data_IF_183063510564
#
_entry.id   IF_183063510564
#
_cell.length_a   1.000
_cell.length_b   1.000
_cell.length_c   1.000
_cell.angle_alpha   90.00
_cell.angle_beta   90.00
_cell.angle_gamma   90.00
#
_symmetry.space_group_name_H-M   'P 1'
#
loop_
_entity.id
_entity.type
_entity.pdbx_description
1 polymer ?
#
# COMPACT_ATOMS: atom_id res chain seq x y z
N UNK A 1 18.95 -15.61 -12.51
CA UNK A 1 18.32 -16.99 -11.94
C UNK A 1 17.09 -16.36 -11.79
N UNK A 2 16.42 -15.40 -10.93
CA UNK A 2 14.95 -15.02 -11.02
C UNK A 2 14.10 -14.82 -12.16
N UNK A 3 14.32 -14.21 -13.13
CA UNK A 3 13.27 -14.00 -13.92
C UNK A 3 12.76 -14.90 -14.28
N UNK A 4 12.77 -16.90 -14.37
CA UNK A 4 12.10 -17.89 -14.75
C UNK A 4 10.70 -18.13 -13.28
N UNK A 5 10.95 -17.51 -12.27
CA UNK A 5 9.44 -17.39 -11.11
C UNK A 5 9.16 -16.34 -11.16
N UNK A 6 9.18 -15.54 -12.04
CA UNK A 6 8.38 -14.06 -11.52
C UNK A 6 6.96 -14.45 -12.01
N UNK A 7 6.93 -15.55 -13.44
CA UNK A 7 5.67 -15.15 -14.13
C UNK A 7 3.94 -15.62 -13.27
N UNK A 8 4.22 -16.38 -11.96
CA UNK A 8 3.29 -16.82 -11.41
C UNK A 8 3.19 -15.97 -9.87
N UNK A 9 3.99 -14.93 -9.99
CA UNK A 9 4.21 -14.30 -9.15
C UNK A 9 2.88 -13.00 -8.96
N UNK A 10 2.37 -12.71 -7.81
CA UNK A 10 1.01 -11.65 -7.79
C UNK A 10 1.35 -10.53 -7.42
N UNK A 11 1.54 -9.15 -7.20
CA UNK A 11 1.56 -8.19 -6.59
C UNK A 11 0.55 -8.31 -5.48
N UNK A 12 1.24 -7.60 -4.27
CA UNK A 12 0.22 -7.59 -3.36
C UNK A 12 -0.07 -5.88 -3.14
N UNK A 13 -1.24 -6.17 -2.82
CA UNK A 13 -1.86 -4.44 -2.89
C UNK A 13 -1.53 -3.61 -1.41
N UNK A 14 -1.16 -2.51 -1.75
CA UNK A 14 -1.02 -1.35 -1.04
C UNK A 14 -2.02 -1.28 0.19
N UNK A 15 -2.14 -0.90 1.29
CA UNK A 15 -2.99 0.13 1.93
C UNK A 15 -3.93 0.88 1.54
N UNK A 16 -3.32 1.81 1.05
CA UNK A 16 -3.65 2.83 0.44
C UNK A 16 -4.18 2.73 -0.75
N UNK A 17 -4.38 2.14 -1.41
CA UNK A 17 -4.94 1.75 -2.79
C UNK A 17 -6.07 1.05 -2.29
N UNK A 18 -6.33 0.73 -1.13
CA UNK A 18 -7.71 0.19 -1.00
C UNK A 18 -8.67 1.06 0.14
N UNK A 19 -8.05 1.86 0.76
CA UNK A 19 -8.40 3.08 0.99
C UNK A 19 -8.78 4.24 0.68
N UNK A 20 -8.39 4.26 -0.64
CA UNK A 20 -8.69 5.35 -2.07
C UNK A 20 -10.15 4.97 -2.26
N UNK A 21 -10.25 3.73 -2.38
CA UNK A 21 -11.53 3.23 -3.20
C UNK A 21 -12.08 3.61 -2.16
N UNK A 22 -12.39 3.18 -0.79
CA UNK A 22 -13.21 2.94 0.07
C UNK A 22 -14.00 4.60 0.63
N UNK A 23 -12.82 5.43 0.79
CA UNK A 23 -13.17 6.79 0.94
C UNK A 23 -13.96 7.29 -0.25
N UNK A 24 -13.88 6.95 -1.42
CA UNK A 24 -14.26 7.76 -2.50
C UNK A 24 -15.50 6.95 -2.98
N UNK A 25 -15.66 5.62 -2.93
CA UNK A 25 -16.89 5.11 -2.74
C UNK A 25 -18.06 6.00 -1.82
N UNK A 26 -17.61 5.91 0.09
CA UNK A 26 -18.00 6.53 0.56
C UNK A 26 -18.87 8.14 0.46
N UNK A 27 -17.77 9.11 -0.14
CA UNK A 27 -18.34 10.11 -0.90
C UNK A 27 -19.09 10.44 -1.72
N UNK A 28 -19.06 9.38 -2.53
CA UNK A 28 -19.79 9.42 -3.80
C UNK A 28 -21.69 9.00 -2.78
N UNK A 29 -21.50 8.13 -2.40
CA UNK A 29 -23.01 7.47 -1.39
C UNK A 29 -23.65 8.98 -0.46
N UNK A 30 -22.65 9.52 0.16
CA UNK A 30 -22.96 10.93 1.09
C UNK A 30 -23.61 12.08 -0.17
N UNK A 31 -22.74 12.14 -0.95
CA UNK A 31 -23.30 13.00 -1.72
C UNK A 31 -24.72 12.90 -2.72
N UNK A 32 -25.01 11.76 -2.93
CA UNK A 32 -26.32 10.98 -3.36
C UNK A 32 -27.27 10.96 -2.35
N UNK A 33 -27.15 11.12 -1.18
CA UNK A 33 -28.21 11.35 -0.08
C UNK A 33 -28.50 12.45 0.18
N UNK A 34 -27.28 13.36 -0.16
CA UNK A 34 -27.44 14.48 0.56
C UNK A 34 -28.07 15.94 -0.43
N UNK A 35 -28.46 15.03 -1.87
CA UNK A 35 -29.25 15.56 -2.56
C UNK A 35 -30.30 14.76 -3.08
N UNK A 36 -30.52 13.52 -2.55
CA UNK A 36 -32.20 13.37 -2.12
C UNK A 36 -32.62 13.96 -1.30
N UNK A 37 -32.27 13.70 0.10
CA UNK A 37 -32.62 14.67 1.05
C UNK A 37 -32.66 16.10 0.91
N UNK A 38 -32.09 16.65 0.11
CA UNK A 38 -32.51 18.06 0.24
C UNK A 38 -33.70 18.85 -0.66
N UNK A 39 -34.48 17.39 -1.25
CA UNK A 39 -36.10 17.53 -1.70
C UNK A 39 -36.71 17.66 -0.39
N UNK A 40 -36.33 16.64 0.39
CA UNK A 40 -37.14 16.85 1.68
C UNK A 40 -36.36 18.00 2.91
N UNK A 41 -35.79 18.70 3.37
CA UNK A 41 -34.73 19.44 3.87
C UNK A 41 -33.74 19.74 3.41
N UNK A 42 -33.62 21.26 3.27
CA UNK A 42 -32.15 22.16 2.82
C UNK A 42 -30.71 21.67 3.57
N UNK A 43 -30.83 22.07 5.06
CA UNK A 43 -30.10 21.35 6.15
C UNK A 43 -29.49 20.05 5.62
N UNK A 44 -30.23 19.01 5.09
CA UNK A 44 -29.74 17.43 4.95
C UNK A 44 -28.26 17.93 4.02
N UNK A 45 -28.46 18.33 2.57
CA UNK A 45 -27.62 18.72 1.85
C UNK A 45 -26.19 19.41 2.83
N UNK A 46 -26.35 20.22 3.43
CA UNK A 46 -25.56 20.65 4.06
C UNK A 46 -24.50 20.14 5.04
N UNK A 47 -25.09 19.33 5.57
CA UNK A 47 -24.75 18.46 6.76
C UNK A 47 -23.96 17.33 5.62
N UNK A 48 -24.36 16.21 4.57
CA UNK A 48 -24.04 15.51 3.57
C UNK A 48 -22.65 16.43 2.91
N UNK A 49 -22.92 17.50 2.60
CA UNK A 49 -21.67 18.15 1.65
C UNK A 49 -20.53 18.81 2.97
N UNK A 50 -20.55 18.86 4.03
CA UNK A 50 -19.57 18.73 4.88
C UNK A 50 -18.96 17.48 5.44
N UNK A 51 -19.79 16.51 5.56
CA UNK A 51 -18.98 15.05 5.70
C UNK A 51 -18.40 14.60 4.81
N UNK A 52 -19.22 14.61 3.00
CA UNK A 52 -18.21 14.01 2.32
C UNK A 52 -17.42 15.17 2.17
N UNK A 53 -16.76 16.07 2.20
CA UNK A 53 -15.57 16.91 1.66
C UNK A 53 -14.83 16.40 3.07
N UNK A 54 -14.75 15.67 3.96
CA UNK A 54 -13.78 15.23 4.92
C UNK A 54 -12.87 13.71 4.41
N UNK A 55 -14.30 12.77 3.32
CA UNK A 55 -14.09 11.83 2.89
C UNK A 55 -13.47 12.10 1.40
N UNK A 56 -13.48 13.03 0.54
CA UNK A 56 -12.80 13.70 -0.16
C UNK A 56 -11.18 13.78 -0.07
N UNK A 57 -10.78 14.75 1.44
CA UNK A 57 -9.62 14.93 1.98
C UNK A 57 -9.58 13.79 2.04
N UNK A 58 -9.83 13.02 3.21
CA UNK A 58 -8.56 11.36 3.05
C UNK A 58 -8.61 10.67 1.97
N UNK A 59 -9.30 10.72 0.62
CA UNK A 59 -8.93 10.48 -0.30
C UNK A 59 -8.06 10.98 -1.44
N UNK A 60 -8.07 12.17 -1.48
CA UNK A 60 -6.75 13.01 -2.03
C UNK A 60 -5.73 12.43 -1.53
N UNK A 61 -5.20 11.75 -0.35
CA UNK A 61 -4.38 12.20 1.01
C UNK A 61 -3.95 10.84 0.12
N UNK A 62 -4.64 9.97 0.51
CA UNK A 62 -4.44 8.06 -0.64
C UNK A 62 -3.62 8.45 -1.19
N UNK A 63 -4.39 9.17 -2.19
CA UNK A 63 -3.95 9.21 -3.37
C UNK A 63 -2.65 9.72 -4.01
N UNK A 64 -2.37 10.87 -3.36
CA UNK A 64 -1.17 11.36 -3.43
C UNK A 64 -0.09 10.16 -2.85
N UNK A 65 -0.22 9.95 -1.40
CA UNK A 65 0.14 8.76 -0.80
C UNK A 65 0.93 7.67 -1.92
N UNK A 66 -0.34 6.85 -2.50
CA UNK A 66 -0.07 6.01 -3.54
C UNK A 66 1.14 6.35 -4.87
N UNK A 67 0.46 7.70 -5.05
CA UNK A 67 1.36 7.77 -6.50
C UNK A 67 2.64 8.63 -6.04
N UNK A 68 3.26 9.07 -4.54
CA UNK A 68 4.58 9.38 -4.58
C UNK A 68 5.47 7.37 -4.36
N UNK A 69 4.50 6.91 -3.64
CA UNK A 69 5.24 5.74 -3.58
C UNK A 69 5.36 4.86 -4.93
N UNK A 70 4.46 4.93 -5.82
CA UNK A 70 4.63 4.32 -7.43
C UNK A 70 5.50 5.25 -8.03
N UNK A 71 5.82 6.32 -7.70
CA UNK A 71 6.82 7.01 -8.86
C UNK A 71 8.38 6.68 -8.08
N UNK A 72 8.19 6.97 -6.61
CA UNK A 72 9.41 6.29 -5.81
C UNK A 72 10.06 4.99 -5.89
N UNK A 73 9.13 4.07 -6.27
CA UNK A 73 9.33 2.71 -7.06
C UNK A 73 9.82 2.79 -8.19
N UNK A 74 9.17 3.34 -8.88
CA UNK A 74 9.69 3.79 -10.82
C UNK A 74 11.13 4.31 -10.73
N UNK A 75 11.25 5.27 -10.25
CA UNK A 75 12.33 5.96 -10.07
C UNK A 75 13.87 5.17 -9.84
N UNK A 76 13.41 3.87 -8.68
CA UNK A 76 14.73 3.34 -8.10
C UNK A 76 14.43 2.28 -8.61
N UNK A 77 13.46 1.79 -9.51
CA UNK A 77 13.66 0.71 -10.69
C UNK A 77 15.03 0.90 -11.94
N UNK A 78 14.48 2.59 -12.21
CA UNK A 78 14.88 3.33 -13.67
C UNK A 78 16.65 3.58 -13.16
N UNK A 79 17.18 4.06 -11.76
CA UNK A 79 18.14 4.65 -11.74
C UNK A 79 18.60 3.71 -10.57
N UNK A 80 18.50 3.01 -9.68
CA UNK A 80 18.81 2.02 -9.16
C UNK A 80 19.32 0.78 -9.39
N UNK A 81 18.99 -0.42 -7.94
CA UNK A 81 19.37 -1.37 -8.85
C UNK A 81 19.04 -2.49 -7.45
N UNK A 82 18.33 -3.81 -8.06
CA UNK A 82 17.19 -4.75 -7.32
C UNK A 82 18.45 -5.57 -6.38
N UNK A 83 18.42 -5.23 -4.76
CA UNK A 83 19.27 -6.17 -4.15
C UNK A 83 18.74 -7.45 -3.74
N UNK A 84 19.32 -8.88 -3.74
CA UNK A 84 18.46 -9.53 -2.71
C UNK A 84 18.45 -9.33 -1.43
N UNK A 85 17.10 -9.73 -1.18
CA UNK A 85 16.64 -9.28 -0.24
C UNK A 85 16.21 -10.63 0.67
N UNK A 86 15.74 -11.19 1.95
CA UNK A 86 15.47 -11.99 2.95
C UNK A 86 14.28 -11.20 4.01
N UNK A 87 12.98 -11.99 3.38
CA UNK A 87 12.16 -11.68 4.68
C UNK A 87 12.39 -11.84 6.06
N UNK A 88 12.75 -10.68 6.62
CA UNK A 88 12.71 -11.49 8.53
C UNK A 88 11.84 -11.21 9.50
N UNK A 89 10.95 -10.63 9.05
CA UNK A 89 10.03 -10.43 9.67
C UNK A 89 8.74 -9.84 8.99
N UNK A 90 7.40 -10.31 10.00
CA UNK A 90 5.81 -9.61 9.16
C UNK A 90 5.35 -8.27 10.49
N UNK A 91 5.53 -7.72 10.38
CA UNK A 91 4.48 -6.42 11.50
C UNK A 91 3.40 -6.47 11.36
N UNK A 92 2.41 -6.70 11.83
CA UNK A 92 0.75 -7.17 11.78
C UNK A 92 0.69 -5.42 12.46
N UNK A 93 -0.04 -4.74 12.05
CA UNK A 93 -0.94 -3.82 12.03
C UNK A 93 -1.75 -3.89 13.25
N UNK A 94 -1.61 -4.10 14.44
CA UNK A 94 -3.46 -4.58 15.46
C UNK A 94 -4.06 -3.54 15.11
N UNK A 95 -3.95 -2.02 14.91
CA UNK A 95 -5.00 -0.99 14.88
C UNK A 95 -5.82 -0.94 13.81
N UNK A 96 -5.68 -1.75 12.55
CA UNK A 96 -6.25 -1.52 11.67
C UNK A 96 -6.01 -3.51 10.61
N UNK A 97 -7.82 -3.29 10.59
CA UNK A 97 -8.01 -4.84 9.84
C UNK A 97 -8.87 -4.03 9.03
N UNK A 98 -8.75 -4.72 8.22
CA UNK A 98 -9.96 -4.58 6.80
C UNK A 98 -10.80 -5.92 6.36
N UNK A 99 -11.83 -6.06 7.09
CA UNK A 99 -12.49 -7.38 7.04
C UNK A 99 -11.85 -8.75 7.66
N UNK A 100 -11.65 -9.48 6.94
CA UNK A 100 -10.24 -10.36 7.43
C UNK A 100 -9.31 -10.20 6.32
N UNK A 101 -8.85 -9.24 6.67
CA UNK A 101 -7.23 -8.70 5.94
C UNK A 101 -6.45 -8.28 7.05
N UNK A 102 -5.45 -8.64 7.45
CA UNK A 102 -4.50 -7.95 8.19
C UNK A 102 -3.80 -6.81 7.36
N UNK A 103 -3.74 -5.82 8.09
CA UNK A 103 -2.78 -4.94 7.43
C UNK A 103 -1.32 -5.03 7.92
N UNK A 104 0.16 -5.46 7.38
CA UNK A 104 1.15 -5.56 7.95
C UNK A 104 2.35 -4.80 7.10
N UNK A 105 3.51 -4.65 7.83
CA UNK A 105 4.72 -4.11 7.43
C UNK A 105 5.41 -5.60 7.32
N UNK A 106 6.22 -5.47 6.21
CA UNK A 106 7.47 -6.63 5.55
C UNK A 106 8.53 -5.59 5.85
N UNK A 107 9.76 -6.67 6.88
CA UNK A 107 11.01 -6.38 7.10
C UNK A 107 12.15 -6.93 6.66
N UNK A 108 12.45 -6.54 5.46
CA UNK A 108 13.73 -6.75 4.56
C UNK A 108 14.88 -6.87 5.48
N UNK A 109 15.83 -7.81 5.27
CA UNK A 109 17.49 -7.78 5.48
C UNK A 109 17.99 -7.63 4.29
N UNK A 110 19.47 -7.24 3.83
CA UNK A 110 20.22 -6.78 3.26
C UNK A 110 21.44 -6.21 3.14
N UNK A 111 22.27 -7.37 2.25
CA UNK A 111 23.56 -6.63 2.31
C UNK A 111 24.27 -5.63 1.47
N UNK A 112 24.84 -4.53 1.47
CA UNK A 112 25.58 -3.48 0.44
C UNK A 112 26.76 -3.40 1.49
N UNK A 113 27.89 -3.49 0.47
CA UNK A 113 29.41 -2.91 0.96
C UNK A 113 29.53 -3.79 2.01
N UNK A 114 29.50 -5.07 2.07
CA UNK A 114 29.80 -5.73 3.21
C UNK A 114 28.94 -5.34 5.03
N UNK A 115 28.42 -4.66 4.79
CA UNK A 115 27.20 -4.10 5.75
C UNK A 115 25.83 -4.83 5.45
N UNK A 116 25.13 -4.65 6.69
CA UNK A 116 24.05 -5.49 6.91
C UNK A 116 22.92 -4.17 7.02
N UNK A 117 21.67 -4.43 5.86
CA UNK A 117 20.76 -3.06 6.29
C UNK A 117 19.25 -3.84 6.49
N UNK A 118 18.65 -2.43 7.03
CA UNK A 118 17.72 -3.55 7.37
C UNK A 118 16.23 -2.34 6.86
N UNK A 119 15.48 -3.01 5.62
CA UNK A 119 13.81 -2.17 5.00
C UNK A 119 12.97 -2.65 5.56
N UNK A 120 12.31 -1.47 5.86
CA UNK A 120 10.48 -1.80 6.02
C UNK A 120 9.73 -1.47 5.17
N UNK A 121 9.23 -2.30 4.75
CA UNK A 121 7.66 -1.65 3.70
C UNK A 121 6.57 -0.96 3.99
N UNK A 122 5.89 -0.55 3.20
CA UNK A 122 5.05 0.20 3.51
C UNK A 122 3.82 -0.71 3.93
N UNK A 123 2.58 -0.32 4.38
CA UNK A 123 1.50 -1.06 4.68
C UNK A 123 1.02 -1.89 3.44
N UNK A 124 0.94 -3.17 3.60
CA UNK A 124 0.08 -4.14 2.86
C UNK A 124 -0.75 -5.20 3.63
N UNK A 125 -1.84 -5.62 2.59
CA UNK A 125 -2.87 -5.56 3.07
C UNK A 125 -2.73 -7.61 2.58
N UNK A 126 -2.66 -7.86 3.73
CA UNK A 126 -2.22 -9.68 4.01
C UNK A 126 -3.78 -10.21 4.24
N UNK A 127 -3.97 -11.69 3.25
CA UNK A 127 -5.43 -12.61 4.30
C UNK A 127 -4.41 -13.36 5.64
N UNK A 128 -4.86 -13.66 6.34
CA UNK A 128 -4.50 -14.52 7.26
C UNK A 128 -3.88 -15.99 7.02
N UNK A 129 -4.17 -16.34 5.43
CA UNK A 129 -3.67 -17.61 5.70
C UNK A 129 -2.39 -17.51 4.61
N UNK A 130 -1.65 -16.28 4.35
CA UNK A 130 -0.52 -16.01 3.91
C UNK A 130 0.95 -16.39 4.77
N UNK A 131 1.43 -17.17 4.21
CA UNK A 131 2.48 -17.38 5.28
C UNK A 131 4.15 -16.63 4.81
N UNK A 132 4.68 -16.79 5.34
CA UNK A 132 6.16 -16.09 5.29
C UNK A 132 6.42 -16.94 4.16
N UNK A 133 6.83 -17.52 3.81
CA UNK A 133 7.62 -18.45 2.65
C UNK A 133 6.52 -18.08 1.96
N UNK A 134 5.46 -18.13 1.22
CA UNK A 134 4.77 -17.51 0.28
C UNK A 134 4.81 -16.11 -0.73
N UNK A 135 5.69 -15.76 -0.05
CA UNK A 135 5.98 -14.40 0.11
C UNK A 135 7.30 -13.80 -0.26
N UNK A 136 7.41 -13.38 -1.50
CA UNK A 136 8.68 -12.76 -1.89
C UNK A 136 9.10 -11.24 -2.33
N UNK A 137 9.50 -10.41 -1.68
CA UNK A 137 10.20 -8.88 -1.78
C UNK A 137 11.70 -8.42 -2.52
N UNK A 138 11.50 -7.71 -3.72
CA UNK A 138 12.25 -6.97 -3.99
C UNK A 138 12.53 -5.84 -3.24
N UNK A 139 13.73 -5.44 -3.19
CA UNK A 139 14.45 -4.07 -2.43
C UNK A 139 15.43 -3.81 -3.59
N UNK A 140 14.59 -2.17 -3.74
CA UNK A 140 15.15 -1.37 -4.85
C UNK A 140 15.63 -0.41 -4.28
N UNK A 141 17.48 -0.25 -4.39
CA UNK A 141 17.98 0.81 -3.72
C UNK A 141 18.45 1.75 -4.40
N UNK A 142 18.69 3.44 -4.12
CA UNK A 142 19.51 3.96 -4.79
C UNK A 142 20.45 3.86 -4.68
N UNK A 143 21.62 4.04 -5.62
CA UNK A 143 23.05 3.63 -6.23
C UNK A 143 23.66 4.76 -5.29
N UNK A 144 24.65 4.41 -4.60
CA UNK A 144 25.18 4.88 -3.30
C UNK A 144 24.76 5.75 -2.21
N UNK A 145 23.47 5.24 -1.74
CA UNK A 145 22.30 5.48 -0.77
C UNK A 145 21.63 4.94 -0.58
N UNK A 146 22.06 3.14 0.33
CA UNK A 146 21.24 2.60 0.72
C UNK A 146 20.12 2.72 1.71
N UNK A 147 20.39 3.68 2.10
CA UNK A 147 19.07 4.08 3.16
C UNK A 147 17.74 4.44 2.50
N UNK A 148 17.86 5.25 1.18
CA UNK A 148 17.13 5.17 0.26
C UNK A 148 16.16 4.28 -0.64
N UNK A 149 15.48 3.47 0.07
CA UNK A 149 14.96 2.27 -0.62
C UNK A 149 13.11 2.24 -0.99
N UNK A 150 12.97 1.26 -1.71
CA UNK A 150 11.40 0.53 -1.97
C UNK A 150 11.56 -0.79 -2.34
N UNK A 151 10.29 -1.43 -1.66
CA UNK A 151 10.25 -2.69 -1.42
C UNK A 151 9.09 -2.92 -2.18
N UNK A 152 9.13 -4.04 -3.19
CA UNK A 152 7.65 -4.23 -3.74
C UNK A 152 7.32 -5.93 -3.89
N UNK A 153 6.29 -6.21 -3.15
CA UNK A 153 6.36 -7.68 -2.03
C UNK A 153 5.02 -8.05 -3.18
N UNK A 154 5.39 -9.50 -3.58
CA UNK A 154 4.86 -10.30 -4.12
C UNK A 154 4.56 -11.82 -3.23
N UNK A 155 3.13 -12.40 -3.87
CA UNK A 155 3.43 -13.73 -3.61
C UNK A 155 2.75 -14.44 -4.50
N UNK A 156 3.32 -15.96 -4.10
CA UNK A 156 2.80 -16.49 -4.99
C UNK A 156 1.23 -17.24 -4.79
N UNK A 157 1.22 -16.77 -6.85
CA UNK A 157 -0.27 -17.95 -7.19
C UNK A 157 -0.50 -19.36 -6.83
N UNK A 158 -0.59 -19.51 -5.70
CA UNK A 158 -1.12 -21.28 -5.99
C UNK A 158 -2.56 -21.35 -6.84
#
# INVERSE_FOLDING_TARGET
YKEKQIANLKPIKYLFSTCSNVTLLVAVIELAVGFIGNFFNPTILKVMLLNASVWIMLFLISVGKLTYDKKKLKNLKHSGFCIDSEIKDIIPASWITVGNYICCRIVCGFIYEGKEYKAVSNYYVLTPFHRKEDLYANVFIEQNNPTKYSIELFQESR
#
